data_IF_793878877033
#
_entry.id   IF_793878877033
#
_cell.length_a   1.000
_cell.length_b   1.000
_cell.length_c   1.000
_cell.angle_alpha   90.00
_cell.angle_beta   90.00
_cell.angle_gamma   90.00
#
_symmetry.space_group_name_H-M   'P 1'
#
loop_
_entity.id
_entity.type
_entity.pdbx_description
1 polymer ?
#
# COMPACT_ATOMS: atom_id res chain seq x y z
N UNK A 1 -57.86 23.99 -10.36
CA UNK A 1 -58.62 23.21 -11.49
C UNK A 1 -57.21 22.64 -12.41
N UNK A 2 -56.93 21.80 -12.38
CA UNK A 2 -57.88 20.99 -14.12
C UNK A 2 -57.12 21.70 -15.01
N UNK A 3 -56.92 21.21 -16.16
CA UNK A 3 -55.90 19.56 -17.03
C UNK A 3 -56.24 20.12 -18.61
N UNK A 4 -55.62 19.40 -19.58
CA UNK A 4 -54.88 18.51 -19.42
C UNK A 4 -53.74 18.99 -19.98
N UNK A 5 -52.03 18.32 -20.45
CA UNK A 5 -51.63 17.12 -20.47
C UNK A 5 -51.98 16.62 -22.27
N UNK A 6 -50.48 17.02 -23.17
CA UNK A 6 -50.49 15.90 -24.61
C UNK A 6 -48.71 17.08 -24.41
N UNK A 7 -47.48 15.76 -23.95
CA UNK A 7 -47.30 14.55 -24.58
C UNK A 7 -46.98 14.65 -26.53
N UNK A 8 -45.90 14.87 -26.36
CA UNK A 8 -45.00 14.34 -27.67
C UNK A 8 -43.96 13.74 -27.86
N UNK A 9 -43.62 12.20 -28.52
CA UNK A 9 -41.84 11.49 -28.40
C UNK A 9 -41.23 12.50 -29.16
N UNK A 10 -40.09 12.16 -29.33
CA UNK A 10 -38.67 12.61 -29.56
C UNK A 10 -37.84 11.72 -29.49
N UNK A 11 -37.14 10.53 -29.52
CA UNK A 11 -36.08 9.99 -29.14
C UNK A 11 -34.58 10.64 -30.69
N UNK A 12 -33.85 11.39 -29.57
CA UNK A 12 -32.31 11.50 -30.71
C UNK A 12 -31.71 10.47 -30.40
N UNK A 13 -31.86 9.90 -31.40
CA UNK A 13 -30.21 8.45 -31.34
C UNK A 13 -29.55 9.11 -32.66
N UNK A 14 -28.28 9.40 -32.10
CA UNK A 14 -27.31 9.27 -32.98
C UNK A 14 -26.49 7.93 -33.45
N UNK A 15 -26.68 7.78 -34.81
CA UNK A 15 -25.67 6.52 -35.27
C UNK A 15 -24.61 7.11 -36.53
N UNK A 16 -23.65 6.61 -36.27
CA UNK A 16 -22.70 7.63 -37.20
C UNK A 16 -22.81 7.07 -38.03
N UNK A 17 -22.53 7.34 -39.51
CA UNK A 17 -22.41 6.73 -40.80
C UNK A 17 -21.77 5.67 -41.16
N UNK A 18 -21.73 4.48 -41.35
CA UNK A 18 -20.41 3.71 -42.02
C UNK A 18 -21.17 4.23 -43.61
N UNK A 19 -19.87 4.50 -43.94
CA UNK A 19 -19.57 5.08 -45.51
C UNK A 19 -19.53 3.49 -46.40
N UNK A 20 -20.49 3.24 -47.02
CA UNK A 20 -20.45 1.96 -47.98
C UNK A 20 -20.27 2.45 -49.27
N UNK A 21 -19.55 2.71 -49.96
CA UNK A 21 -18.75 2.72 -51.31
C UNK A 21 -19.59 1.51 -52.42
N UNK A 22 -20.64 1.40 -53.15
CA UNK A 22 -20.98 0.78 -53.81
C UNK A 22 -20.10 1.40 -55.72
N UNK A 23 -19.33 0.46 -55.88
CA UNK A 23 -18.38 0.86 -57.47
C UNK A 23 -19.70 0.27 -58.30
N UNK A 24 -19.78 1.39 -59.15
CA UNK A 24 -21.12 0.00 -60.55
C UNK A 24 -19.85 -0.11 -61.17
N UNK A 25 -19.76 -1.37 -61.74
CA UNK A 25 -19.07 -1.76 -63.01
C UNK A 25 -20.11 -1.87 -64.15
N UNK A 26 -19.45 -0.93 -65.09
CA UNK A 26 -19.64 -0.82 -66.82
C UNK A 26 -18.84 -0.29 -67.26
N UNK A 27 -18.14 -0.86 -68.47
CA UNK A 27 -17.18 -0.28 -69.19
C UNK A 27 -15.78 -1.57 -69.54
N UNK A 28 -16.14 -1.32 -70.91
CA UNK A 28 -14.98 -2.08 -71.75
C UNK A 28 -13.55 -1.55 -71.96
N UNK A 29 -12.70 -2.03 -71.70
CA UNK A 29 -11.05 -1.60 -71.80
C UNK A 29 -10.18 -2.38 -71.65
N UNK A 30 -9.32 -2.43 -72.48
CA UNK A 30 -8.78 -3.79 -72.24
C UNK A 30 -6.99 -2.76 -71.69
N UNK A 31 -6.46 -3.52 -70.77
CA UNK A 31 -5.62 -2.87 -69.63
C UNK A 31 -4.71 -4.06 -68.93
N UNK A 32 -3.21 -4.03 -68.88
CA UNK A 32 -2.45 -4.79 -68.79
C UNK A 32 -2.97 -5.67 -67.04
N UNK A 33 -2.34 -7.03 -66.80
CA UNK A 33 -2.27 -7.21 -65.48
C UNK A 33 -1.30 -6.71 -64.79
N UNK A 34 -1.63 -5.89 -63.89
CA UNK A 34 -1.33 -5.37 -62.77
C UNK A 34 -1.37 -6.11 -61.34
N UNK A 35 -0.13 -6.98 -61.26
CA UNK A 35 -0.12 -7.71 -59.70
C UNK A 35 -0.52 -6.42 -58.44
N UNK A 36 -1.80 -6.46 -57.61
CA UNK A 36 -1.72 -5.82 -56.65
C UNK A 36 -1.33 -6.93 -56.07
N UNK A 37 -0.26 -6.48 -55.48
CA UNK A 37 0.11 -6.95 -54.34
C UNK A 37 -0.61 -6.17 -52.93
N UNK A 38 -1.70 -6.92 -52.57
CA UNK A 38 -2.23 -6.67 -51.38
C UNK A 38 -1.12 -6.83 -50.64
N UNK A 39 -1.22 -5.92 -49.77
CA UNK A 39 -0.07 -5.77 -48.62
C UNK A 39 -1.38 -6.66 -47.72
N UNK A 40 -0.86 -7.20 -46.98
CA UNK A 40 -1.81 -8.12 -46.08
C UNK A 40 -1.70 -7.48 -45.03
N UNK A 41 -3.20 -6.75 -44.61
CA UNK A 41 -3.53 -6.12 -43.60
C UNK A 41 -3.57 -7.61 -42.70
N UNK A 42 -2.43 -7.61 -41.80
CA UNK A 42 -2.80 -8.19 -40.83
C UNK A 42 -3.41 -7.66 -40.08
N UNK A 43 -4.81 -8.32 -40.13
CA UNK A 43 -5.75 -8.09 -39.07
C UNK A 43 -5.17 -9.17 -37.82
N UNK A 44 -4.39 -8.02 -36.89
CA UNK A 44 -4.30 -8.77 -35.44
C UNK A 44 -5.21 -9.13 -34.83
N UNK A 45 -6.06 -10.09 -34.95
CA UNK A 45 -6.95 -10.50 -33.81
C UNK A 45 -5.77 -10.04 -32.69
N UNK A 46 -5.37 -8.83 -32.06
CA UNK A 46 -5.33 -9.23 -30.24
C UNK A 46 -7.51 -10.06 -30.05
N UNK A 47 -6.70 -11.04 -30.35
CA UNK A 47 -7.53 -12.25 -29.47
C UNK A 47 -8.14 -11.65 -28.22
N UNK A 48 -9.41 -11.03 -28.17
CA UNK A 48 -9.72 -10.38 -27.03
C UNK A 48 -9.39 -11.45 -25.56
N UNK A 49 -7.95 -11.02 -24.87
CA UNK A 49 -7.26 -11.32 -23.91
C UNK A 49 -8.60 -11.43 -22.62
N UNK A 50 -9.10 -12.12 -21.77
CA UNK A 50 -10.15 -11.39 -20.53
C UNK A 50 -8.85 -10.84 -19.99
N UNK A 51 -9.51 -9.52 -19.55
CA UNK A 51 -8.61 -8.89 -18.53
C UNK A 51 -8.93 -10.02 -17.18
N UNK A 52 -8.05 -10.36 -16.61
CA UNK A 52 -8.28 -11.19 -15.31
C UNK A 52 -8.43 -10.10 -14.35
N UNK A 53 -9.44 -10.82 -13.51
CA UNK A 53 -10.17 -10.22 -12.32
C UNK A 53 -9.12 -10.12 -11.26
N UNK A 54 -7.71 -9.75 -11.34
CA UNK A 54 -6.76 -9.71 -10.62
C UNK A 54 -6.80 -9.48 -9.08
N UNK A 55 -8.42 -8.46 -8.64
CA UNK A 55 -8.80 -8.21 -7.52
C UNK A 55 -9.40 -10.04 -6.99
N UNK A 56 -10.52 -10.42 -8.02
CA UNK A 56 -11.04 -11.95 -7.94
C UNK A 56 -10.12 -12.76 -7.62
N UNK A 57 -9.49 -12.72 -8.60
CA UNK A 57 -8.04 -13.95 -8.35
C UNK A 57 -7.02 -13.72 -6.70
N UNK A 58 -6.71 -12.63 -6.26
CA UNK A 58 -6.56 -12.70 -5.11
C UNK A 58 -7.19 -13.30 -3.87
N UNK A 59 -8.64 -12.93 -3.96
CA UNK A 59 -9.53 -13.57 -2.80
C UNK A 59 -9.58 -15.23 -3.30
N UNK A 60 -9.11 -15.80 -4.56
CA UNK A 60 -8.91 -16.98 -4.79
C UNK A 60 -7.89 -17.69 -4.16
N UNK A 61 -6.30 -16.75 -4.50
CA UNK A 61 -5.36 -17.17 -4.16
C UNK A 61 -5.11 -17.56 -2.67
N UNK A 62 -6.08 -16.60 -1.61
CA UNK A 62 -6.30 -16.39 -0.28
C UNK A 62 -6.95 -17.69 0.09
N UNK A 63 -7.62 -17.99 -0.54
CA UNK A 63 -8.90 -18.99 0.02
C UNK A 63 -8.01 -20.60 -0.61
N UNK A 64 -7.17 -20.61 -2.07
CA UNK A 64 -6.24 -21.41 -1.84
C UNK A 64 -5.41 -21.75 -1.06
N UNK A 65 -4.77 -21.14 -0.36
CA UNK A 65 -3.67 -20.65 0.43
C UNK A 65 -4.22 -21.00 1.55
N UNK A 66 -5.40 -20.65 2.15
CA UNK A 66 -6.43 -21.16 3.41
C UNK A 66 -6.42 -22.26 3.68
N UNK A 67 -6.96 -23.18 2.72
CA UNK A 67 -7.33 -24.39 2.51
C UNK A 67 -6.20 -24.92 1.90
N UNK A 68 -4.63 -24.77 1.99
CA UNK A 68 -3.32 -25.73 1.86
C UNK A 68 -2.94 -25.75 3.08
N UNK A 69 -2.11 -26.82 2.90
CA UNK A 69 -1.47 -28.09 4.19
C UNK A 69 -0.58 -26.69 5.14
N UNK A 70 -0.38 -26.99 6.07
CA UNK A 70 0.65 -26.12 7.29
C UNK A 70 2.18 -26.27 6.81
N UNK A 71 2.64 -25.28 6.78
CA UNK A 71 4.14 -24.65 6.50
C UNK A 71 4.93 -25.70 7.32
N UNK A 72 5.80 -26.22 6.76
CA UNK A 72 7.09 -27.04 7.85
C UNK A 72 7.96 -26.04 7.90
N UNK A 73 8.15 -26.32 9.52
CA UNK A 73 9.51 -25.84 9.96
C UNK A 73 10.64 -26.61 10.47
N UNK A 74 12.09 -26.44 10.45
CA UNK A 74 13.20 -27.18 10.88
C UNK A 74 13.74 -26.38 11.56
N UNK A 75 14.29 -26.92 12.79
CA UNK A 75 14.48 -25.94 14.35
C UNK A 75 15.73 -27.23 14.65
N UNK A 76 17.17 -25.91 14.96
CA UNK A 76 17.89 -26.97 15.83
C UNK A 76 17.45 -27.36 17.20
N UNK A 77 18.23 -27.96 18.04
CA UNK A 77 17.42 -28.29 19.37
C UNK A 77 17.17 -27.20 20.25
N UNK A 78 18.20 -25.97 19.88
CA UNK A 78 17.95 -24.92 20.60
C UNK A 78 16.85 -23.56 20.12
N UNK A 79 15.75 -24.12 19.65
CA UNK A 79 14.62 -23.39 18.87
C UNK A 79 15.08 -22.85 18.02
N UNK A 80 15.88 -22.53 17.45
CA UNK A 80 16.43 -21.36 16.41
C UNK A 80 16.09 -22.27 15.03
N UNK A 81 15.27 -21.66 14.20
CA UNK A 81 15.34 -21.82 12.67
C UNK A 81 16.05 -22.25 11.64
N UNK A 82 16.25 -23.26 11.30
CA UNK A 82 17.33 -23.47 10.60
C UNK A 82 16.58 -23.32 8.90
N UNK A 83 15.63 -23.69 8.70
CA UNK A 83 14.52 -24.05 7.19
C UNK A 83 13.01 -23.41 7.64
N UNK A 84 12.28 -22.88 6.95
CA UNK A 84 10.58 -23.11 6.79
C UNK A 84 10.63 -23.33 5.01
N UNK A 85 9.37 -23.76 5.23
CA UNK A 85 8.62 -23.65 4.04
C UNK A 85 7.85 -22.27 4.04
N UNK A 86 7.49 -21.87 2.66
CA UNK A 86 6.63 -20.97 1.93
C UNK A 86 5.84 -21.58 1.33
N UNK A 87 4.84 -21.17 0.56
CA UNK A 87 4.25 -21.56 -0.36
C UNK A 87 3.46 -20.08 -1.19
N UNK A 88 3.41 -20.00 -2.16
CA UNK A 88 3.48 -18.83 -3.24
C UNK A 88 2.04 -19.08 -3.95
N UNK A 89 1.18 -18.11 -4.39
CA UNK A 89 0.18 -19.11 -5.64
C UNK A 89 0.74 -17.80 -6.63
N UNK A 90 1.03 -18.62 -7.49
CA UNK A 90 1.37 -17.82 -9.13
C UNK A 90 0.04 -17.95 -10.19
N UNK A 91 -0.15 -16.33 -10.64
CA UNK A 91 -1.00 -16.24 -11.35
C UNK A 91 -0.30 -16.21 -13.06
N UNK A 92 -0.68 -17.30 -13.72
CA UNK A 92 -0.19 -17.08 -15.47
C UNK A 92 -1.81 -15.95 -16.36
N UNK A 93 -0.51 -14.48 -16.32
CA UNK A 93 -1.56 -13.62 -17.02
C UNK A 93 -1.88 -13.31 -18.24
N UNK A 94 -1.86 -14.39 -19.07
CA UNK A 94 -2.71 -14.52 -20.44
C UNK A 94 -3.93 -15.59 -20.35
N UNK A 95 -3.35 -17.05 -19.55
CA UNK A 95 -4.98 -18.04 -19.24
C UNK A 95 -5.87 -17.78 -17.90
N UNK A 96 -5.37 -16.58 -17.15
CA UNK A 96 -6.28 -16.20 -15.81
C UNK A 96 -5.95 -17.09 -15.09
N UNK A 97 -4.96 -18.83 -15.00
CA UNK A 97 -5.28 -19.64 -13.85
C UNK A 97 -4.01 -19.23 -12.95
N UNK A 98 -4.37 -19.74 -11.70
CA UNK A 98 -3.96 -19.48 -10.42
C UNK A 98 -3.15 -21.43 -10.07
N UNK A 99 -1.98 -21.17 -9.70
CA UNK A 99 -1.23 -22.26 -9.22
C UNK A 99 -0.79 -22.13 -7.84
N UNK A 100 -0.65 -23.21 -7.16
CA UNK A 100 -0.20 -22.81 -5.71
C UNK A 100 1.45 -23.96 -5.78
N UNK A 101 2.62 -22.91 -5.04
CA UNK A 101 3.95 -23.48 -5.35
C UNK A 101 4.52 -23.66 -4.33
N UNK A 102 5.75 -24.22 -3.67
CA UNK A 102 6.44 -24.40 -2.42
C UNK A 102 7.70 -24.30 -2.65
N UNK A 103 8.28 -23.60 -1.49
CA UNK A 103 9.51 -23.30 -1.46
C UNK A 103 10.40 -23.68 -0.02
N UNK A 104 11.48 -23.58 -0.19
CA UNK A 104 12.51 -23.70 1.35
C UNK A 104 13.39 -22.82 1.27
N UNK A 105 13.03 -21.93 2.17
CA UNK A 105 14.02 -20.82 2.74
C UNK A 105 14.39 -21.34 3.71
N UNK A 106 16.57 -21.60 3.92
CA UNK A 106 17.25 -21.75 5.03
C UNK A 106 17.39 -20.51 5.47
N UNK A 107 17.96 -20.19 6.66
CA UNK A 107 17.69 -19.12 7.49
C UNK A 107 19.46 -18.38 7.45
N UNK A 108 20.02 -19.25 6.87
CA UNK A 108 21.10 -18.95 5.98
C UNK A 108 21.26 -18.17 5.11
N UNK A 109 20.52 -18.75 3.97
CA UNK A 109 20.42 -17.85 2.39
C UNK A 109 19.57 -16.64 2.68
N UNK A 110 18.35 -16.52 3.88
CA UNK A 110 17.70 -15.38 4.57
C UNK A 110 18.99 -14.08 4.58
N UNK A 111 19.67 -14.80 5.72
CA UNK A 111 20.63 -13.97 6.66
C UNK A 111 21.60 -13.24 4.75
N UNK A 112 22.01 -14.07 4.09
CA UNK A 112 22.79 -13.73 3.23
C UNK A 112 22.16 -13.08 1.86
N UNK A 113 21.19 -12.55 1.46
CA UNK A 113 20.24 -11.97 0.89
C UNK A 113 19.73 -10.38 1.46
N UNK A 114 19.87 -10.53 2.63
CA UNK A 114 19.81 -9.42 3.48
C UNK A 114 21.54 -8.84 3.71
N UNK A 115 22.23 -9.54 3.69
CA UNK A 115 23.45 -9.00 3.16
C UNK A 115 23.91 -8.16 2.28
N UNK A 116 23.67 -9.00 0.99
CA UNK A 116 24.16 -8.37 -0.57
C UNK A 116 22.92 -7.27 -0.42
N UNK A 117 21.88 -7.35 -0.57
CA UNK A 117 20.88 -6.35 -0.47
C UNK A 117 21.05 -5.14 0.35
N UNK A 118 21.97 -4.87 0.89
CA UNK A 118 22.90 -4.07 1.79
C UNK A 118 24.19 -3.31 0.74
N UNK A 119 24.47 -3.78 0.31
CA UNK A 119 25.94 -3.93 -0.81
C UNK A 119 25.89 -3.74 -2.17
N UNK A 120 24.60 -4.28 -2.67
CA UNK A 120 24.35 -4.75 -4.27
C UNK A 120 23.20 -4.45 -4.82
N UNK A 121 22.58 -3.27 -4.24
CA UNK A 121 21.39 -2.83 -4.99
C UNK A 121 21.12 -2.74 -6.71
N UNK A 122 21.99 -2.64 -7.34
CA UNK A 122 22.40 -2.36 -8.72
C UNK A 122 22.85 -3.89 -9.39
N UNK A 123 22.89 -4.88 -8.84
CA UNK A 123 23.22 -6.07 -9.50
C UNK A 123 22.40 -7.44 -9.36
N UNK A 124 21.15 -7.45 -10.32
CA UNK A 124 20.61 -8.39 -9.79
C UNK A 124 20.73 -9.70 -10.27
N UNK A 125 22.31 -10.36 -11.17
CA UNK A 125 22.74 -11.47 -11.41
C UNK A 125 23.19 -11.92 -9.96
N UNK A 126 23.19 -11.29 -9.03
CA UNK A 126 23.89 -11.86 -7.57
C UNK A 126 22.55 -11.94 -6.74
N UNK A 127 21.07 -11.74 -7.24
CA UNK A 127 19.64 -12.36 -6.54
C UNK A 127 19.16 -13.46 -5.85
N UNK A 128 19.01 -13.66 -4.87
CA UNK A 128 18.77 -14.65 -4.07
C UNK A 128 18.04 -15.33 -5.18
N UNK A 129 17.91 -16.44 -5.10
CA UNK A 129 16.46 -17.39 -5.72
C UNK A 129 15.98 -18.74 -4.25
N UNK A 130 14.53 -18.87 -4.68
CA UNK A 130 14.12 -19.35 -3.90
C UNK A 130 14.00 -21.05 -4.02
N UNK A 131 14.30 -22.39 -3.30
CA UNK A 131 14.46 -23.54 -3.80
C UNK A 131 13.34 -23.97 -3.57
N UNK A 132 12.98 -24.72 -4.85
CA UNK A 132 11.51 -25.48 -4.59
C UNK A 132 11.43 -26.79 -3.58
N UNK A 133 10.50 -26.75 -3.27
CA UNK A 133 10.22 -28.05 -2.50
C UNK A 133 9.72 -29.45 -3.20
N UNK A 134 9.58 -29.42 -4.79
CA UNK A 134 9.44 -30.26 -5.74
C UNK A 134 10.82 -29.95 -6.89
N UNK A 135 11.42 -30.77 -6.47
CA UNK A 135 12.52 -30.59 -7.85
C UNK A 135 11.87 -31.15 -9.55
N UNK A 136 10.73 -31.19 -9.57
CA UNK A 136 9.89 -30.73 -11.12
C UNK A 136 9.49 -29.53 -10.95
N UNK A 137 9.38 -28.78 -9.93
CA UNK A 137 8.74 -27.45 -9.92
C UNK A 137 9.73 -26.34 -10.81
N UNK A 138 8.47 -26.06 -12.21
CA UNK A 138 8.77 -25.27 -13.23
C UNK A 138 9.16 -23.74 -13.19
N UNK A 139 8.72 -23.15 -11.97
CA UNK A 139 9.01 -22.00 -11.49
C UNK A 139 10.21 -21.51 -10.87
N UNK A 140 11.14 -20.64 -11.39
CA UNK A 140 12.48 -20.10 -10.63
C UNK A 140 11.86 -18.54 -9.95
N UNK A 141 11.77 -18.83 -8.61
CA UNK A 141 11.54 -17.26 -7.99
C UNK A 141 12.60 -16.55 -7.78
N UNK A 142 13.31 -15.12 -7.36
CA UNK A 142 13.95 -14.35 -7.75
C UNK A 142 13.52 -13.35 -6.54
N UNK A 143 14.28 -12.95 -5.63
CA UNK A 143 14.02 -12.49 -4.46
C UNK A 143 14.33 -11.53 -4.28
N UNK A 144 14.29 -9.93 -5.08
CA UNK A 144 14.60 -9.00 -4.81
C UNK A 144 14.42 -8.03 -3.58
N UNK A 145 13.21 -8.63 -2.93
CA UNK A 145 13.13 -8.08 -1.65
C UNK A 145 12.51 -8.92 -0.72
N UNK A 146 12.65 -9.41 0.80
CA UNK A 146 12.34 -10.08 1.57
C UNK A 146 12.08 -9.90 3.00
N UNK A 147 11.14 -9.94 3.52
CA UNK A 147 10.71 -9.26 4.91
C UNK A 147 9.68 -10.11 5.34
N UNK A 148 8.87 -11.32 4.70
CA UNK A 148 7.99 -11.96 4.24
C UNK A 148 6.69 -11.53 3.79
N UNK A 149 6.52 -9.92 4.22
CA UNK A 149 4.51 -9.66 4.35
C UNK A 149 4.85 -8.09 3.08
N UNK A 150 5.91 -7.41 2.96
CA UNK A 150 6.58 -6.65 1.91
C UNK A 150 7.60 -6.78 1.18
N UNK A 151 7.59 -8.19 0.56
CA UNK A 151 8.37 -8.88 -0.39
C UNK A 151 8.07 -8.05 -1.52
N UNK A 152 9.34 -8.61 -2.62
CA UNK A 152 9.12 -8.37 -3.90
C UNK A 152 9.86 -9.79 -4.62
N UNK A 153 9.47 -10.39 -5.21
CA UNK A 153 9.52 -11.40 -6.14
C UNK A 153 9.37 -11.11 -7.76
N UNK A 154 10.53 -11.94 -8.24
CA UNK A 154 10.05 -11.83 -9.87
C UNK A 154 10.08 -13.21 -10.31
N UNK A 155 9.68 -14.08 -10.81
CA UNK A 155 9.30 -15.13 -11.29
C UNK A 155 9.48 -15.61 -12.84
N UNK A 156 9.92 -16.86 -13.10
CA UNK A 156 9.99 -16.80 -14.08
C UNK A 156 9.42 -18.56 -14.20
N UNK A 157 9.21 -18.89 -15.67
CA UNK A 157 8.66 -20.48 -16.10
C UNK A 157 9.75 -21.04 -16.99
N UNK A 158 10.45 -22.27 -16.30
CA UNK A 158 11.60 -22.53 -16.86
C UNK A 158 11.29 -22.64 -18.89
N UNK A 159 12.40 -22.09 -19.50
CA UNK A 159 11.75 -21.71 -21.04
C UNK A 159 11.21 -21.19 -21.25
N UNK A 160 10.58 -19.75 -20.54
CA UNK A 160 9.95 -18.81 -20.80
C UNK A 160 11.03 -17.27 -21.13
N UNK A 161 10.44 -17.02 -21.97
CA UNK A 161 10.95 -15.86 -22.39
C UNK A 161 10.10 -14.41 -22.23
N UNK A 162 8.51 -14.34 -21.67
CA UNK A 162 7.81 -13.62 -21.55
C UNK A 162 7.96 -12.70 -20.43
N UNK A 163 8.88 -11.97 -20.20
CA UNK A 163 8.94 -11.06 -18.66
C UNK A 163 7.26 -10.55 -18.07
N UNK A 164 6.91 -10.69 -17.25
CA UNK A 164 5.92 -10.63 -16.64
C UNK A 164 4.63 -10.96 -16.51
N UNK A 165 4.99 -12.13 -17.76
CA UNK A 165 3.88 -13.36 -17.72
C UNK A 165 3.24 -14.24 -16.46
N UNK A 166 4.16 -14.55 -15.51
CA UNK A 166 3.75 -15.13 -14.00
C UNK A 166 4.18 -13.81 -13.09
N UNK A 167 3.48 -13.67 -12.26
CA UNK A 167 2.94 -12.96 -11.44
C UNK A 167 2.44 -13.93 -10.10
N UNK A 168 3.49 -13.71 -8.80
CA UNK A 168 2.96 -14.00 -7.23
C UNK A 168 1.69 -13.44 -6.67
N UNK A 169 0.84 -13.52 -6.69
CA UNK A 169 -0.52 -12.70 -6.28
C UNK A 169 -0.93 -13.03 -4.80
N UNK A 170 0.06 -13.99 -4.21
CA UNK A 170 -0.58 -14.15 -2.86
C UNK A 170 0.56 -14.87 -2.25
N UNK A 171 1.10 -14.66 -0.90
CA UNK A 171 2.14 -15.49 -0.06
C UNK A 171 1.58 -16.17 0.69
N UNK A 172 1.69 -17.57 1.50
CA UNK A 172 1.87 -18.36 2.65
C UNK A 172 3.36 -18.22 3.66
N UNK A 173 3.20 -17.82 4.37
CA UNK A 173 4.65 -17.54 5.33
C UNK A 173 4.67 -17.85 7.18
N UNK A 174 5.57 -18.70 7.79
CA UNK A 174 5.47 -18.63 8.72
C UNK A 174 5.90 -17.76 9.35
N UNK A 175 5.24 -17.33 10.77
CA UNK A 175 5.31 -15.95 11.69
C UNK A 175 5.40 -16.58 13.07
N UNK A 176 6.20 -16.32 14.13
CA UNK A 176 6.16 -16.94 15.23
C UNK A 176 4.81 -16.34 16.14
N UNK A 177 4.62 -17.08 17.00
CA UNK A 177 2.57 -16.63 17.90
C UNK A 177 3.62 -15.23 18.89
N UNK A 178 4.81 -15.41 19.48
CA UNK A 178 5.46 -14.31 20.05
C UNK A 178 4.97 -12.98 19.60
N UNK A 179 4.80 -13.07 17.85
CA UNK A 179 5.02 -11.86 17.15
C UNK A 179 3.93 -11.47 16.49
N UNK A 180 2.72 -12.46 17.42
CA UNK A 180 1.06 -12.16 16.72
C UNK A 180 0.11 -11.27 17.98
N UNK A 181 -0.16 -10.01 17.60
CA UNK A 181 -0.90 -9.22 18.56
C UNK A 181 -2.24 -10.18 18.86
N UNK A 182 -3.08 -10.27 17.39
CA UNK A 182 -4.11 -10.89 17.49
C UNK A 182 -3.90 -12.65 17.67
N UNK A 183 -4.95 -13.56 18.63
CA UNK A 183 -5.23 -14.25 18.67
C UNK A 183 -5.69 -14.94 17.98
N UNK A 184 -6.81 -15.07 16.69
CA UNK A 184 -7.20 -15.34 15.75
C UNK A 184 -6.15 -15.58 14.55
N UNK A 185 -5.33 -14.85 14.44
CA UNK A 185 -3.75 -15.04 13.75
C UNK A 185 -2.61 -16.21 14.19
N UNK A 186 -3.24 -17.04 15.19
CA UNK A 186 -2.62 -17.90 15.97
C UNK A 186 -3.19 -19.30 15.51
N UNK A 187 -2.45 -19.68 14.16
CA UNK A 187 -2.99 -21.39 13.89
C UNK A 187 -2.37 -22.03 14.03
N UNK A 188 -1.00 -22.52 14.97
CA UNK A 188 -0.17 -23.15 15.11
C UNK A 188 0.57 -23.45 16.58
N UNK A 189 0.88 -24.08 16.61
CA UNK A 189 1.25 -24.47 18.83
C UNK A 189 3.01 -23.22 18.85
N UNK A 190 2.97 -23.07 17.73
CA UNK A 190 4.63 -22.43 17.52
C UNK A 190 4.69 -20.89 17.14
N UNK A 191 4.57 -21.34 15.95
CA UNK A 191 4.55 -20.99 14.47
C UNK A 191 3.19 -20.99 13.83
N UNK A 192 2.82 -19.79 12.95
CA UNK A 192 1.82 -19.80 12.67
C UNK A 192 1.60 -19.61 10.92
N UNK A 193 0.79 -19.77 10.09
CA UNK A 193 0.64 -19.61 8.81
C UNK A 193 -0.28 -18.37 8.20
N UNK A 194 0.68 -17.09 7.93
CA UNK A 194 0.31 -16.02 7.82
C UNK A 194 0.11 -15.29 5.90
N UNK A 195 -0.98 -15.40 5.78
CA UNK A 195 -1.34 -15.31 4.17
C UNK A 195 -1.37 -13.83 4.07
N UNK A 196 -0.74 -13.11 2.68
CA UNK A 196 -0.38 -11.89 2.92
C UNK A 196 -0.78 -11.33 0.72
N UNK A 197 -0.57 -10.30 0.84
CA UNK A 197 -0.30 -10.32 -0.80
C UNK A 197 0.97 -9.47 -1.01
N UNK A 198 2.50 -9.64 -1.48
CA UNK A 198 3.04 -9.18 -1.45
C UNK A 198 3.29 -8.07 -2.46
N UNK A 199 3.81 -7.32 -2.57
CA UNK A 199 3.80 -6.56 -4.05
C UNK A 199 5.24 -7.04 -4.85
N UNK A 200 4.87 -6.48 -6.23
CA UNK A 200 5.52 -6.91 -7.31
C UNK A 200 4.93 -5.78 -8.55
N UNK A 201 5.93 -5.57 -9.69
CA UNK A 201 5.60 -5.20 -11.05
C UNK A 201 4.31 -5.47 -11.55
N UNK A 202 4.02 -6.48 -11.35
CA UNK A 202 3.19 -7.18 -11.90
C UNK A 202 1.27 -7.11 -11.47
N UNK A 203 1.34 -7.04 -10.22
CA UNK A 203 0.27 -6.61 -9.61
C UNK A 203 -0.15 -5.07 -9.56
N UNK A 204 0.71 -4.09 -10.46
CA UNK A 204 0.52 -2.62 -10.55
C UNK A 204 -0.62 -2.37 -11.18
N UNK A 205 -1.82 -2.39 -10.94
CA UNK A 205 -2.72 -2.16 -11.66
C UNK A 205 -4.05 -1.02 -10.96
N UNK A 206 -4.57 -0.37 -11.48
CA UNK A 206 -5.07 0.91 -11.37
C UNK A 206 -6.81 0.47 -10.36
N UNK A 207 -7.05 -1.18 -10.24
CA UNK A 207 -8.49 -1.38 -9.61
C UNK A 207 -7.49 -1.85 -8.21
N UNK A 208 -6.70 -2.23 -8.12
CA UNK A 208 -6.03 -2.15 -6.39
C UNK A 208 -5.70 -1.11 -5.95
N UNK A 209 -5.00 -0.14 -6.94
CA UNK A 209 -5.13 1.35 -6.36
C UNK A 209 -5.97 2.05 -6.17
N UNK A 210 -7.34 2.08 -6.72
CA UNK A 210 -8.74 2.46 -6.55
C UNK A 210 -9.09 1.81 -4.80
N UNK A 211 -9.11 0.31 -5.36
CA UNK A 211 -9.49 -0.39 -4.13
C UNK A 211 -8.76 -0.17 -2.37
N UNK A 212 -7.28 0.08 -2.86
CA UNK A 212 -6.61 1.09 -1.49
C UNK A 212 -6.75 2.59 -1.19
N UNK A 213 -7.23 2.93 -2.14
CA UNK A 213 -7.95 4.86 -2.03
C UNK A 213 -8.78 4.60 -1.01
N UNK A 214 -10.17 3.84 -2.21
CA UNK A 214 -11.43 3.51 -1.17
C UNK A 214 -11.27 2.90 0.32
N UNK A 215 -10.78 2.03 0.42
CA UNK A 215 -10.26 1.70 2.04
C UNK A 215 -9.53 2.37 3.19
N UNK A 216 -8.93 2.92 1.97
CA UNK A 216 -8.26 3.73 3.17
C UNK A 216 -9.20 5.27 3.29
N UNK A 217 -9.99 5.70 2.61
CA UNK A 217 -10.90 6.51 2.43
C UNK A 217 -12.17 5.87 3.95
N UNK A 218 -12.59 5.46 3.33
CA UNK A 218 -13.59 4.19 4.22
C UNK A 218 -13.00 4.37 6.24
N UNK A 219 -12.09 3.71 6.22
CA UNK A 219 -11.21 2.99 6.86
C UNK A 219 -10.95 4.77 7.82
N UNK A 220 -10.47 6.24 7.40
CA UNK A 220 -10.13 7.39 8.06
C UNK A 220 -11.40 8.21 8.49
N UNK A 221 -12.66 7.90 7.04
CA UNK A 221 -13.94 8.58 7.19
C UNK A 221 -14.87 7.92 8.77
N UNK A 222 -14.97 6.66 8.52
CA UNK A 222 -15.43 6.05 10.13
C UNK A 222 -14.50 6.36 11.81
N UNK A 223 -13.25 6.43 11.28
CA UNK A 223 -12.72 6.52 12.59
C UNK A 223 -13.04 8.66 12.38
N UNK A 224 -12.59 9.26 11.92
CA UNK A 224 -13.49 10.48 12.34
C UNK A 224 -14.73 10.65 12.95
N UNK A 225 -15.94 10.04 11.96
CA UNK A 225 -17.03 9.98 12.63
C UNK A 225 -17.15 9.51 13.98
N UNK A 226 -16.44 8.57 14.40
CA UNK A 226 -16.34 7.48 15.47
C UNK A 226 -15.86 9.13 17.06
N UNK A 227 -14.90 9.47 16.33
CA UNK A 227 -14.23 10.75 17.18
C UNK A 227 -15.52 12.21 17.56
N UNK A 228 -15.75 12.17 16.52
CA UNK A 228 -16.94 13.65 16.09
C UNK A 228 -18.03 12.72 17.41
N UNK A 229 -18.27 11.87 16.93
CA UNK A 229 -19.80 10.92 17.94
C UNK A 229 -19.38 11.31 19.50
N UNK A 230 -18.04 11.08 19.18
CA UNK A 230 -17.67 10.83 21.08
C UNK A 230 -17.38 12.03 21.43
N UNK A 231 -17.59 13.43 20.78
CA UNK A 231 -16.96 14.65 21.03
C UNK A 231 -15.91 14.78 21.82
N UNK A 232 -14.92 14.06 20.82
CA UNK A 232 -13.39 14.22 21.41
C UNK A 232 -12.79 15.57 21.39
N UNK A 233 -12.69 15.87 22.60
CA UNK A 233 -12.03 17.42 21.81
C UNK A 233 -10.97 17.55 21.87
N UNK A 234 -9.77 18.66 21.00
CA UNK A 234 -8.60 18.87 20.18
C UNK A 234 -7.95 19.24 21.90
N UNK A 235 -6.52 18.64 22.20
CA UNK A 235 -5.94 19.22 23.39
C UNK A 235 -5.22 20.37 22.43
N UNK A 236 -4.88 20.67 21.23
CA UNK A 236 -4.20 21.98 20.92
C UNK A 236 -5.35 22.93 20.92
N UNK A 237 -6.77 22.65 20.74
CA UNK A 237 -7.41 23.91 20.87
C UNK A 237 -9.08 23.20 21.60
N UNK A 238 -9.21 23.12 23.13
CA UNK A 238 -9.78 22.74 24.25
C UNK A 238 -11.25 23.23 23.82
N UNK A 239 -11.54 24.30 22.81
CA UNK A 239 -13.01 24.80 22.44
C UNK A 239 -13.70 23.96 21.29
N UNK A 240 -12.78 23.07 20.63
CA UNK A 240 -13.23 22.42 19.14
C UNK A 240 -12.70 20.65 19.38
N UNK A 241 -13.35 20.15 18.32
CA UNK A 241 -13.26 18.74 18.32
C UNK A 241 -12.53 18.61 17.66
N UNK A 242 -11.16 17.19 17.93
CA UNK A 242 -10.50 17.17 17.12
C UNK A 242 -10.13 17.14 15.80
N UNK A 243 -11.57 16.12 15.13
CA UNK A 243 -12.02 16.49 13.97
C UNK A 243 -12.01 18.01 13.31
N UNK A 244 -11.90 18.76 13.84
CA UNK A 244 -12.46 20.49 13.46
C UNK A 244 -10.65 21.23 13.40
N UNK A 245 -9.75 20.25 13.45
CA UNK A 245 -8.21 20.90 13.81
C UNK A 245 -7.83 20.07 13.14
N UNK A 246 -8.02 18.86 12.86
CA UNK A 246 -6.66 17.74 11.75
C UNK A 246 -8.29 16.87 10.29
N UNK A 247 -7.39 17.55 9.20
CA UNK A 247 -8.31 17.40 8.08
C UNK A 247 -8.18 15.90 7.84
N UNK A 248 -8.98 15.47 7.19
CA UNK A 248 -8.98 13.85 6.88
C UNK A 248 -7.67 13.67 5.79
N UNK A 249 -7.64 14.54 5.10
CA UNK A 249 -6.67 14.66 4.07
C UNK A 249 -5.05 14.48 4.74
N UNK A 250 -4.59 14.82 5.76
CA UNK A 250 -3.55 14.83 6.33
C UNK A 250 -3.06 13.60 7.00
N UNK A 251 -4.02 12.62 7.57
CA UNK A 251 -3.47 11.06 8.29
C UNK A 251 -3.11 10.75 7.19
N UNK A 252 -4.06 10.74 5.80
CA UNK A 252 -4.16 10.04 4.93
C UNK A 252 -2.72 10.14 4.26
N UNK A 253 -2.32 11.22 3.96
CA UNK A 253 -0.86 11.38 3.20
C UNK A 253 0.09 11.28 4.27
N UNK A 254 -0.18 11.33 5.40
CA UNK A 254 0.94 10.40 6.89
C UNK A 254 0.84 8.52 6.50
N UNK A 255 -0.04 8.64 6.46
CA UNK A 255 0.37 6.76 6.30
C UNK A 255 0.74 6.80 4.63
N UNK A 256 0.60 7.26 3.54
CA UNK A 256 1.66 6.92 2.27
C UNK A 256 3.20 7.51 3.00
N UNK A 257 3.28 8.23 3.77
CA UNK A 257 4.43 8.90 4.31
C UNK A 257 4.97 7.89 4.58
N UNK A 258 4.50 7.50 6.21
CA UNK A 258 5.28 6.07 6.83
C UNK A 258 5.43 4.84 6.30
N UNK A 259 4.19 4.32 5.10
CA UNK A 259 4.63 3.15 4.29
C UNK A 259 5.83 3.69 3.44
N UNK A 260 6.39 4.88 2.77
CA UNK A 260 6.99 4.33 2.08
C UNK A 260 8.60 5.36 1.85
N UNK A 261 9.84 4.15 1.30
CA UNK A 261 11.00 4.46 1.71
C UNK A 261 11.45 5.89 0.97
N UNK A 262 12.47 6.54 2.37
CA UNK A 262 12.77 7.84 1.86
C UNK A 262 13.77 8.21 0.59
N UNK A 263 14.65 6.89 0.55
CA UNK A 263 15.47 6.78 0.07
C UNK A 263 15.16 6.56 -1.91
N UNK A 264 14.16 5.30 -1.85
CA UNK A 264 13.49 5.48 -3.29
C UNK A 264 12.72 6.31 -3.92
N UNK A 265 12.03 6.89 -2.76
CA UNK A 265 11.26 8.40 -3.16
C UNK A 265 11.84 9.50 -3.79
N UNK A 266 13.35 9.49 -3.40
CA UNK A 266 13.99 11.01 -3.76
C UNK A 266 15.00 10.11 -4.71
N UNK A 267 14.96 8.89 -5.09
CA UNK A 267 15.74 8.66 -6.24
C UNK A 267 14.52 8.63 -7.61
N UNK A 268 12.90 9.01 -7.35
CA UNK A 268 12.48 8.00 -8.04
C UNK A 268 12.10 9.57 -9.05
N UNK A 269 11.51 9.24 -10.45
CA UNK A 269 11.81 10.05 -11.47
C UNK A 269 10.04 10.78 -11.96
N UNK A 270 9.37 10.25 -11.09
CA UNK A 270 7.99 10.04 -10.98
C UNK A 270 7.50 10.99 -9.98
N UNK A 271 8.03 11.72 -9.18
CA UNK A 271 7.79 12.09 -8.26
C UNK A 271 7.33 11.02 -6.51
N UNK A 272 7.38 9.82 -6.78
CA UNK A 272 7.21 8.78 -5.95
C UNK A 272 5.62 8.40 -5.88
N UNK A 273 4.87 9.00 -7.24
CA UNK A 273 3.66 8.29 -7.87
C UNK A 273 3.52 6.61 -7.58
N UNK A 274 4.57 6.18 -8.25
CA UNK A 274 4.32 4.29 -8.50
C UNK A 274 4.62 4.12 -6.40
N UNK A 275 5.37 4.51 -5.99
CA UNK A 275 5.73 4.27 -4.64
C UNK A 275 4.15 4.31 -3.55
N UNK A 276 3.75 5.81 -3.47
CA UNK A 276 2.43 6.19 -3.42
C UNK A 276 1.46 4.60 -4.03
N UNK A 277 1.48 4.42 -4.79
CA UNK A 277 0.25 3.46 -5.25
C UNK A 277 0.98 2.27 -4.81
N UNK A 278 2.16 1.64 -4.75
CA UNK A 278 2.50 0.49 -3.85
C UNK A 278 1.78 0.54 -2.36
N UNK A 279 1.45 1.47 -1.62
CA UNK A 279 1.29 1.63 -0.40
C UNK A 279 -0.27 1.35 -0.41
N UNK A 280 -1.24 2.09 -1.70
CA UNK A 280 -2.56 1.77 -2.51
C UNK A 280 -2.83 0.13 -1.97
N UNK A 281 -2.03 -0.30 -3.50
CA UNK A 281 -2.12 -1.95 -3.72
C UNK A 281 -2.08 -2.56 -2.32
N UNK A 282 -1.18 -2.03 -1.92
CA UNK A 282 -1.17 -3.02 -0.20
C UNK A 282 -2.66 -3.28 0.33
N UNK A 283 -2.71 -1.48 0.61
CA UNK A 283 -4.19 -1.60 1.61
C UNK A 283 -5.29 -2.55 0.59
N UNK A 284 -5.56 -2.31 -0.90
CA UNK A 284 -6.61 -2.87 -1.30
C UNK A 284 -6.05 -4.16 -1.66
N UNK A 285 -5.18 -5.12 -1.79
CA UNK A 285 -4.77 -6.24 -1.71
C UNK A 285 -4.74 -7.02 -0.34
N UNK A 286 -4.74 -6.57 0.81
CA UNK A 286 -5.12 -6.87 2.03
C UNK A 286 -5.70 -6.64 3.61
N UNK A 287 -6.40 -5.32 2.92
CA UNK A 287 -7.46 -4.49 4.33
C UNK A 287 -6.99 -4.74 5.29
N UNK A 288 -8.13 -5.28 6.27
CA UNK A 288 -7.85 -5.07 7.58
C UNK A 288 -6.81 -5.78 8.17
N UNK A 289 -5.64 -6.73 7.41
CA UNK A 289 -4.72 -7.44 7.47
C UNK A 289 -2.89 -6.27 7.20
N UNK A 290 -3.12 -5.46 6.34
CA UNK A 290 -2.40 -4.42 6.02
C UNK A 290 -1.53 -3.89 6.96
N UNK A 291 -0.27 -3.90 7.08
CA UNK A 291 0.78 -3.42 7.94
C UNK A 291 0.87 -3.90 9.32
N UNK A 292 -0.21 -4.68 9.42
CA UNK A 292 -0.31 -5.77 10.74
C UNK A 292 0.89 -6.55 11.33
N UNK A 293 1.75 -6.68 10.49
CA UNK A 293 3.14 -7.32 10.66
C UNK A 293 4.11 -6.32 10.18
N UNK A 294 4.14 -5.26 10.05
CA UNK A 294 5.27 -4.37 9.85
C UNK A 294 5.41 -3.36 11.29
N UNK A 295 7.06 -4.20 11.87
CA UNK A 295 7.49 -3.59 12.53
C UNK A 295 8.63 -2.31 12.19
N UNK A 296 8.92 -1.24 12.79
CA UNK A 296 10.34 -0.81 12.74
C UNK A 296 11.39 -1.33 13.59
N UNK A 297 12.36 -1.18 13.13
CA UNK A 297 13.65 -1.50 13.94
C UNK A 297 13.37 -0.70 15.33
N UNK A 298 12.86 0.09 15.72
CA UNK A 298 12.53 0.50 17.05
C UNK A 298 11.26 0.27 17.49
N UNK A 299 10.30 -0.69 17.23
CA UNK A 299 8.97 -1.43 17.76
C UNK A 299 7.68 -0.30 17.45
N UNK A 300 8.06 0.46 16.61
CA UNK A 300 6.86 1.22 16.00
C UNK A 300 6.07 -0.15 14.99
N UNK A 301 4.59 0.19 14.82
CA UNK A 301 3.85 -0.96 14.38
C UNK A 301 2.94 -0.46 13.74
N UNK A 302 2.10 -1.13 12.65
CA UNK A 302 0.79 -0.84 11.91
C UNK A 302 0.96 0.00 11.02
N UNK A 303 0.02 0.90 10.11
CA UNK A 303 -0.16 1.55 9.12
C UNK A 303 0.38 3.13 9.52
N UNK A 304 0.27 3.62 10.85
CA UNK A 304 1.00 4.99 10.85
C UNK A 304 2.24 4.78 12.00
N UNK A 305 2.82 3.75 12.23
CA UNK A 305 4.29 3.16 13.11
C UNK A 305 4.34 3.59 14.30
N UNK A 306 2.94 3.73 14.77
CA UNK A 306 3.04 4.29 16.16
C UNK A 306 3.87 3.15 17.26
N UNK A 307 4.48 4.22 18.23
CA UNK A 307 5.85 3.40 19.43
C UNK A 307 4.85 3.46 20.55
N UNK A 308 5.03 1.73 21.12
CA UNK A 308 4.27 1.41 22.42
C UNK A 308 3.86 2.47 23.20
N UNK A 309 4.32 3.42 23.51
CA UNK A 309 4.78 4.57 24.81
C UNK A 309 3.73 5.44 24.46
N UNK A 310 3.97 5.81 22.74
CA UNK A 310 2.82 7.17 22.30
C UNK A 310 1.83 6.34 22.37
N UNK A 311 1.34 5.42 22.12
CA UNK A 311 0.19 4.83 22.13
C UNK A 311 -0.50 4.97 23.61
N UNK A 312 0.46 4.08 24.68
CA UNK A 312 0.01 3.98 26.12
C UNK A 312 0.06 5.40 26.92
N UNK A 313 0.36 6.78 26.15
CA UNK A 313 0.23 8.16 26.73
C UNK A 313 -1.69 8.71 26.03
N UNK A 314 -1.38 7.97 24.56
CA UNK A 314 -2.73 8.72 23.66
C UNK A 314 -3.95 8.26 24.64
N UNK A 315 -4.06 6.69 24.98
CA UNK A 315 -4.91 6.07 25.16
C UNK A 315 -5.24 6.59 27.12
N UNK A 316 -4.55 7.78 27.77
CA UNK A 316 -4.75 7.91 29.17
C UNK A 316 -5.06 9.15 28.27
N UNK A 317 -4.60 10.15 27.46
CA UNK A 317 -4.78 11.59 27.53
C UNK A 317 -6.30 11.79 27.02
N UNK A 318 -6.89 10.72 26.16
CA UNK A 318 -8.09 10.89 25.54
C UNK A 318 -8.65 9.96 25.61
N UNK A 319 -9.61 9.53 26.72
CA UNK A 319 -9.84 8.64 27.62
C UNK A 319 -11.77 8.57 26.62
N UNK A 320 -12.04 9.65 26.42
CA UNK A 320 -13.35 10.26 25.43
C UNK A 320 -13.65 9.06 24.19
N UNK A 321 -12.22 9.11 23.48
CA UNK A 321 -12.12 8.80 22.38
C UNK A 321 -12.04 6.65 22.49
N UNK A 322 -11.83 6.36 23.14
CA UNK A 322 -12.56 4.22 24.21
C UNK A 322 -11.39 3.67 23.09
N UNK A 323 -10.11 4.44 22.46
CA UNK A 323 -9.03 3.28 21.89
C UNK A 323 -9.14 2.16 22.46
N UNK A 324 -8.78 1.41 22.12
CA UNK A 324 -8.07 -0.42 22.48
C UNK A 324 -6.70 -0.23 23.46
N UNK A 325 -7.61 -1.09 24.82
CA UNK A 325 -6.51 -0.46 25.87
C UNK A 325 -5.19 -1.38 25.50
N UNK A 326 -5.71 -2.73 24.82
CA UNK A 326 -4.17 -4.08 24.09
C UNK A 326 -3.05 -2.38 23.82
N UNK A 327 -1.73 -2.12 24.10
CA UNK A 327 -0.81 -1.44 23.38
C UNK A 327 -0.58 -2.16 22.14
N UNK A 328 -0.61 -3.74 21.93
CA UNK A 328 -0.39 -4.62 20.47
C UNK A 328 -1.41 -4.48 19.74
N UNK A 329 -2.52 -4.65 20.12
CA UNK A 329 -3.80 -4.76 18.84
C UNK A 329 -4.02 -3.58 18.28
N UNK A 330 -4.11 -2.66 19.34
CA UNK A 330 -4.65 -1.45 18.70
C UNK A 330 -4.03 -0.62 18.26
N UNK A 331 -2.68 -1.02 17.74
CA UNK A 331 -1.72 -0.22 17.50
C UNK A 331 -1.57 -0.64 15.81
N UNK A 332 -2.28 -2.32 15.41
CA UNK A 332 -2.54 -2.99 14.56
C UNK A 332 -4.11 -2.88 13.95
N UNK A 333 -4.56 -2.93 14.69
CA UNK A 333 -6.21 -2.43 14.42
C UNK A 333 -6.22 -1.33 13.15
N UNK A 334 -6.32 -1.62 12.09
CA UNK A 334 -6.67 -0.49 11.28
C UNK A 334 -7.46 1.11 11.90
N UNK A 335 -8.43 0.96 11.99
CA UNK A 335 -9.55 2.09 12.51
C UNK A 335 -8.86 2.45 13.44
N UNK A 336 -8.75 1.56 14.75
CA UNK A 336 -8.18 2.65 16.16
C UNK A 336 -6.79 2.95 15.76
N UNK A 337 -6.31 2.40 14.93
CA UNK A 337 -4.67 2.64 14.60
C UNK A 337 -4.87 4.15 14.08
N UNK A 338 -5.77 4.07 12.89
CA UNK A 338 -5.88 6.02 12.28
C UNK A 338 -6.62 6.48 13.71
N UNK A 339 -8.09 6.23 14.29
CA UNK A 339 -8.26 7.07 15.31
C UNK A 339 -6.85 7.22 16.22
N UNK A 340 -5.89 6.75 16.83
CA UNK A 340 -5.00 6.98 17.81
C UNK A 340 -3.90 7.93 16.74
N UNK A 341 -3.38 7.50 15.61
CA UNK A 341 -2.97 8.21 14.88
C UNK A 341 -3.05 9.92 14.71
N UNK A 342 -4.52 10.46 14.59
CA UNK A 342 -5.30 11.28 14.56
C UNK A 342 -4.91 12.71 15.89
N UNK A 343 -5.05 11.56 16.79
CA UNK A 343 -4.90 12.05 18.87
C UNK A 343 -3.20 12.33 19.08
N UNK A 344 -2.34 11.43 18.50
CA UNK A 344 -0.83 11.85 18.45
C UNK A 344 -0.49 13.38 17.93
N UNK A 345 -1.38 13.24 16.79
CA UNK A 345 -0.80 14.74 16.08
C UNK A 345 -1.43 15.73 16.58
N UNK A 346 -2.14 15.61 17.14
CA UNK A 346 -3.02 16.78 17.96
C UNK A 346 -2.71 17.07 19.42
N UNK A 347 -2.08 15.87 19.95
CA UNK A 347 -1.48 16.16 21.24
C UNK A 347 0.63 16.13 20.99
N UNK A 348 0.94 16.17 19.62
CA UNK A 348 1.87 16.88 19.66
C UNK A 348 1.69 18.07 18.83
N UNK A 349 0.85 18.47 17.99
CA UNK A 349 0.52 19.85 18.25
C UNK A 349 0.17 20.70 19.08
N UNK A 350 -0.63 20.39 19.79
CA UNK A 350 -0.85 20.87 21.22
C UNK A 350 0.47 21.33 22.36
N UNK A 351 1.57 20.89 22.23
CA UNK A 351 2.36 20.94 22.68
C UNK A 351 3.20 22.30 22.26
N UNK A 352 3.14 22.19 20.37
CA UNK A 352 3.75 23.28 19.37
C UNK A 352 2.89 23.98 19.87
N UNK A 353 1.90 24.71 19.88
CA UNK A 353 0.82 25.60 20.26
C UNK A 353 0.89 25.75 21.94
N UNK A 354 1.48 25.23 22.59
CA UNK A 354 1.74 25.71 23.92
C UNK A 354 3.27 26.47 23.73
N UNK A 355 4.39 25.97 23.14
CA UNK A 355 5.42 26.32 23.05
C UNK A 355 5.69 27.59 22.43
N UNK A 356 4.83 27.96 21.40
CA UNK A 356 4.54 29.38 20.64
C UNK A 356 3.91 30.05 21.45
N UNK A 357 2.75 29.45 22.32
CA UNK A 357 2.35 30.92 23.37
C UNK A 357 2.75 31.10 24.60
N UNK A 358 4.37 30.73 24.30
CA UNK A 358 4.72 30.92 25.97
C UNK A 358 5.61 32.36 25.39
N UNK A 359 5.75 32.94 24.11
CA UNK A 359 6.19 34.07 24.10
C UNK A 359 5.17 35.11 22.79
N UNK A 360 4.83 36.35 22.92
CA UNK A 360 3.85 36.98 21.86
C UNK A 360 4.89 36.58 20.66
N UNK A 361 6.04 36.80 20.16
CA UNK A 361 6.48 36.68 19.04
C UNK A 361 6.34 35.21 18.45
N UNK A 362 6.67 34.02 18.84
CA UNK A 362 6.16 32.99 19.06
C UNK A 362 4.80 32.50 18.59
N UNK A 363 3.72 33.07 19.56
CA UNK A 363 2.18 33.42 18.94
C UNK A 363 2.08 33.69 17.65
N UNK A 364 2.59 35.18 16.87
CA UNK A 364 2.12 35.55 16.38
C UNK A 364 2.85 34.79 14.96
N UNK A 365 3.76 34.49 14.91
CA UNK A 365 4.69 33.52 14.31
C UNK A 365 4.02 32.24 13.83
N UNK A 366 3.29 31.63 15.05
CA UNK A 366 2.70 30.36 14.53
C UNK A 366 1.25 30.82 13.83
N UNK A 367 0.56 31.95 14.54
CA UNK A 367 -0.75 32.47 13.58
C UNK A 367 -0.81 32.52 12.31
N UNK A 368 0.66 33.38 12.09
CA UNK A 368 0.87 33.67 10.24
C UNK A 368 1.19 32.73 9.68
N UNK A 369 1.54 31.35 9.58
CA UNK A 369 1.85 30.24 9.18
C UNK A 369 0.77 29.77 8.02
N UNK A 370 0.76 29.48 6.67
CA UNK A 370 -0.26 28.88 6.17
C UNK A 370 -0.58 27.63 6.16
N UNK A 371 -1.41 26.95 5.68
CA UNK A 371 -2.41 25.91 6.00
C UNK A 371 -1.18 24.71 6.09
N UNK A 372 -0.50 24.92 4.95
CA UNK A 372 0.78 23.90 4.54
C UNK A 372 2.09 23.80 5.25
N UNK A 373 2.29 24.86 6.15
CA UNK A 373 3.34 25.05 6.93
C UNK A 373 2.58 24.22 7.82
N UNK A 374 1.49 24.57 8.67
CA UNK A 374 1.23 23.93 9.86
C UNK A 374 1.66 22.31 9.69
N UNK A 375 0.68 21.59 8.55
CA UNK A 375 0.96 20.25 8.34
C UNK A 375 2.33 19.74 8.17
N UNK A 376 3.45 20.26 7.55
CA UNK A 376 5.02 20.48 7.44
C UNK A 376 5.10 20.34 9.28
N UNK A 377 4.70 21.10 9.95
CA UNK A 377 5.25 21.44 11.29
C UNK A 377 4.71 20.35 12.28
N UNK A 378 3.38 20.05 11.81
CA UNK A 378 3.11 18.52 12.16
C UNK A 378 3.26 17.12 11.73
N UNK A 379 4.21 17.19 10.67
CA UNK A 379 4.85 16.01 10.09
C UNK A 379 6.30 16.18 10.92
N UNK A 380 6.81 17.05 10.89
CA UNK A 380 7.81 17.43 11.93
C UNK A 380 7.92 16.90 12.94
N UNK A 381 6.72 17.11 13.78
CA UNK A 381 6.42 17.09 15.50
C UNK A 381 6.07 15.83 15.66
N UNK A 382 5.53 14.94 14.50
CA UNK A 382 4.86 13.50 14.53
C UNK A 382 5.88 12.21 14.18
N UNK A 383 6.86 12.54 13.74
CA UNK A 383 8.22 11.73 13.37
C UNK A 383 8.99 12.09 14.30
N UNK A 384 9.54 13.77 14.41
CA UNK A 384 10.80 13.87 15.40
C UNK A 384 10.15 14.23 16.69
N UNK A 385 8.98 14.40 17.25
CA UNK A 385 8.80 14.79 18.30
C UNK A 385 8.29 16.59 18.49
N UNK A 386 7.48 17.25 19.45
CA UNK A 386 7.09 18.55 19.38
C UNK A 386 8.85 19.38 19.20
N UNK A 387 9.44 19.21 19.76
CA UNK A 387 10.83 19.97 19.99
C UNK A 387 11.39 20.17 18.55
N UNK A 388 11.39 19.71 17.56
CA UNK A 388 11.70 19.82 16.32
C UNK A 388 11.33 21.23 15.44
N UNK A 389 9.83 21.74 16.44
CA UNK A 389 9.29 23.11 15.73
C UNK A 389 10.33 24.61 16.77
N UNK A 390 10.46 24.70 16.01
CA UNK A 390 11.51 26.53 16.91
C UNK A 390 10.33 27.49 16.27
N UNK A 391 9.63 27.69 18.08
CA UNK A 391 8.52 28.84 17.62
C UNK A 391 9.37 30.28 17.10
N UNK A 392 10.01 30.79 18.04
CA UNK A 392 10.57 32.21 18.15
C UNK A 392 11.06 32.21 16.45
N UNK A 393 11.70 31.68 15.23
CA UNK A 393 11.82 31.05 14.35
C UNK A 393 11.09 31.13 13.46
N UNK A 394 9.82 30.41 13.38
CA UNK A 394 8.99 29.85 13.37
C UNK A 394 9.62 28.47 11.59
N UNK A 395 10.27 28.17 12.53
CA UNK A 395 11.31 26.89 10.92
C UNK A 395 11.17 25.15 12.16
N UNK A 396 11.55 24.43 11.34
CA UNK A 396 11.81 23.23 11.63
C UNK A 396 13.10 23.07 11.80
N UNK A 397 13.60 21.78 12.64
CA UNK A 397 14.63 21.76 13.24
C UNK A 397 15.81 20.98 12.15
N UNK A 398 16.53 22.07 11.07
CA UNK A 398 17.09 21.11 10.51
C UNK A 398 18.73 20.04 11.30
N UNK A 399 18.78 20.33 12.17
CA UNK A 399 19.68 19.26 13.13
C UNK A 399 19.54 17.79 13.03
N UNK A 400 18.36 17.51 12.91
CA UNK A 400 17.90 15.98 12.53
C UNK A 400 17.72 15.67 11.16
N UNK A 401 18.24 15.09 10.57
CA UNK A 401 18.06 14.62 9.38
C UNK A 401 17.16 13.86 8.68
N UNK A 402 16.64 12.55 9.57
CA UNK A 402 15.51 12.33 9.42
C UNK A 402 14.03 12.65 9.40
N UNK A 403 13.95 13.65 10.28
CA UNK A 403 12.84 14.35 10.13
C UNK A 403 13.09 15.62 9.09
N UNK A 404 14.01 15.92 8.39
CA UNK A 404 13.83 16.94 7.45
C UNK A 404 13.78 15.66 5.89
N UNK A 405 14.12 14.59 5.91
CA UNK A 405 13.97 13.55 5.22
C UNK A 405 12.51 13.37 5.37
N UNK A 406 11.95 13.17 6.23
CA UNK A 406 10.77 12.92 6.64
C UNK A 406 9.24 13.82 6.10
N UNK A 407 9.80 15.50 6.55
CA UNK A 407 8.74 16.77 5.81
C UNK A 407 8.94 16.86 4.04
N UNK A 408 10.29 16.65 3.77
CA UNK A 408 9.93 16.12 2.17
C UNK A 408 9.62 15.29 1.98
N UNK A 409 9.57 14.48 2.79
CA UNK A 409 8.91 12.71 1.48
C UNK A 409 7.19 13.00 1.80
N UNK A 410 7.04 13.70 3.16
CA UNK A 410 5.34 14.28 3.42
C UNK A 410 5.18 15.06 1.84
N UNK A 411 5.95 16.24 1.89
CA UNK A 411 5.61 17.63 0.77
C UNK A 411 5.74 16.94 -0.76
N UNK A 412 6.25 15.69 -0.73
CA UNK A 412 6.15 15.11 -2.03
C UNK A 412 4.89 14.41 -2.50
N UNK A 413 4.84 13.25 -1.31
CA UNK A 413 3.22 12.88 -1.32
C UNK A 413 1.93 13.43 -1.00
N UNK A 414 1.99 14.61 -0.86
CA UNK A 414 0.68 15.60 -0.49
C UNK A 414 0.56 16.21 -1.98
N UNK A 415 1.71 16.73 -2.36
CA UNK A 415 1.64 17.23 -3.52
C UNK A 415 1.13 16.96 -4.68
N UNK A 416 1.27 15.40 -4.73
CA UNK A 416 0.73 14.39 -5.60
C UNK A 416 -0.72 14.36 -6.03
N UNK A 417 -1.42 14.86 -4.62
CA UNK A 417 -2.57 15.41 -4.40
C UNK A 417 -3.32 13.76 -4.76
N UNK A 418 -3.31 12.64 -3.67
CA UNK A 418 -3.92 11.54 -3.83
C UNK A 418 -5.40 11.51 -3.91
N UNK A 419 -6.10 12.11 -3.41
CA UNK A 419 -7.08 12.25 -2.65
C UNK A 419 -7.64 13.58 -3.10
N UNK A 420 -9.01 13.68 -3.22
CA UNK A 420 -9.90 15.09 -3.54
C UNK A 420 -10.29 15.37 -2.14
#
# INVERSE_FOLDING_TARGET
MKSRLKLFFGTLFMVSLIAVFTVGLRGQGSLPTRNIEAEGAVIALEVLRPACDLAGQIEEAKLLLKNSAPLKISETPKRAILRKEISLVILDTQTCSITESRYLLDEADVKKANALRRAYQDNPGNLPKFMPVDPKNEFSVTVNWWNNHNSDLSIVKDGSVEEDRYIVIANKFAISNDSLAYNEDKTGPRYSDIIYVPYSSGIHADALIELGKKFLNEKVDSAFDELARQSVQSAAYPSKLVTDVIRKEFPKNLFITEQTDPALIFASSDNGKRLAERVFIRLGANGDKTFRYTYSKTGALGLGQIMPGTYGSIVKRYPAAKLLRDIDIGRVDVENGIKATILVLDDHFATVVKNANGSSKGRTILAGKTHSEIEEIMAAAYNGGPGKYKPLTGTISLAVRETVDFVRKFKMIRDLKLFD
#
